data_IF_261492657730
#
_entry.id   IF_261492657730
#
_cell.length_a   1.000
_cell.length_b   1.000
_cell.length_c   1.000
_cell.angle_alpha   90.00
_cell.angle_beta   90.00
_cell.angle_gamma   90.00
#
_symmetry.space_group_name_H-M   'P 1'
#
loop_
_entity.id
_entity.type
_entity.pdbx_description
1 polymer ?
#
# COMPACT_ATOMS: atom_id res chain seq x y z
N UNK A 1 -13.99 -13.81 8.39
CA UNK A 1 -13.04 -14.97 8.47
C UNK A 1 -12.86 -15.90 9.14
N UNK A 2 -13.58 -16.69 8.87
CA UNK A 2 -14.16 -17.91 9.11
C UNK A 2 -12.64 -18.80 9.20
N UNK A 3 -12.00 -19.52 8.59
CA UNK A 3 -10.79 -20.20 8.23
C UNK A 3 -9.56 -19.49 8.03
N UNK A 4 -8.25 -19.71 8.59
CA UNK A 4 -7.13 -19.19 8.19
C UNK A 4 -6.51 -20.45 7.18
N UNK A 5 -5.86 -19.61 5.96
CA UNK A 5 -5.75 -20.33 4.95
C UNK A 5 -3.96 -20.63 5.37
N UNK A 6 -3.94 -21.77 5.69
CA UNK A 6 -2.49 -22.37 5.88
C UNK A 6 -2.22 -23.80 4.94
N UNK A 7 -0.53 -23.80 4.57
CA UNK A 7 -0.39 -24.67 4.22
C UNK A 7 0.26 -25.78 5.28
N UNK A 8 -0.23 -26.97 4.85
CA UNK A 8 0.25 -28.08 6.42
C UNK A 8 0.88 -29.17 5.40
N UNK A 9 1.92 -29.26 6.20
CA UNK A 9 3.16 -30.21 6.01
C UNK A 9 2.73 -31.96 6.29
N UNK A 10 2.41 -32.30 5.83
CA UNK A 10 2.03 -33.79 5.96
C UNK A 10 2.96 -34.78 5.63
N UNK A 11 4.46 -34.24 4.90
CA UNK A 11 5.24 -35.52 4.14
C UNK A 11 5.41 -35.80 5.59
N UNK A 12 5.17 -37.75 5.63
CA UNK A 12 5.56 -38.96 5.98
C UNK A 12 4.71 -38.75 8.01
N UNK A 13 3.70 -38.04 7.57
CA UNK A 13 2.90 -38.01 8.84
C UNK A 13 1.53 -38.85 8.85
N UNK A 14 1.05 -39.95 9.69
CA UNK A 14 0.17 -40.47 9.49
C UNK A 14 -1.13 -39.67 9.82
N UNK A 15 -2.28 -39.89 8.45
CA UNK A 15 -3.67 -39.66 8.29
C UNK A 15 -4.35 -40.60 8.42
N UNK A 16 -5.70 -40.38 9.54
CA UNK A 16 -6.70 -41.08 9.34
C UNK A 16 -7.73 -40.82 8.26
N UNK A 17 -8.13 -41.78 7.16
CA UNK A 17 -8.87 -41.77 6.86
C UNK A 17 -10.17 -42.46 6.69
N UNK A 18 -11.67 -42.00 7.15
CA UNK A 18 -12.77 -42.60 7.33
C UNK A 18 -13.29 -42.88 6.24
N UNK A 19 -13.69 -44.34 5.34
CA UNK A 19 -14.51 -44.61 4.43
C UNK A 19 -14.44 -44.85 3.61
N UNK A 20 -14.80 -46.01 2.67
CA UNK A 20 -14.00 -46.86 1.45
C UNK A 20 -14.69 -46.61 -0.12
N UNK A 21 -15.25 -45.13 0.20
CA UNK A 21 -16.21 -44.84 -1.51
C UNK A 21 -15.51 -43.88 -2.29
N UNK A 22 -16.06 -43.38 -3.28
CA UNK A 22 -15.46 -42.89 -4.31
C UNK A 22 -14.98 -41.27 -3.52
N UNK A 23 -15.78 -40.58 -2.62
CA UNK A 23 -14.96 -39.66 -1.97
C UNK A 23 -13.76 -39.47 -1.23
N UNK A 24 -13.38 -40.71 -0.90
CA UNK A 24 -12.66 -41.34 0.05
C UNK A 24 -11.29 -41.37 -0.85
N UNK A 25 -11.87 -42.16 -1.93
CA UNK A 25 -10.39 -42.31 -2.98
C UNK A 25 -10.00 -41.29 -3.58
N UNK A 26 -11.04 -39.72 -3.87
CA UNK A 26 -10.20 -38.51 -3.91
C UNK A 26 -9.58 -37.56 -3.15
N UNK A 27 -10.19 -38.12 -1.82
CA UNK A 27 -9.41 -37.71 -0.89
C UNK A 27 -7.80 -38.27 -0.10
N UNK A 28 -7.80 -39.50 -0.84
CA UNK A 28 -6.61 -40.72 -0.40
C UNK A 28 -5.61 -39.91 -1.55
N UNK A 29 -5.93 -39.40 -2.86
CA UNK A 29 -5.07 -39.57 -3.89
C UNK A 29 -4.71 -38.00 -3.70
N UNK A 30 -5.14 -36.95 -2.80
CA UNK A 30 -4.37 -35.25 -2.97
C UNK A 30 -3.69 -35.54 -1.54
N UNK A 31 -4.58 -36.44 -0.20
CA UNK A 31 -3.77 -36.67 0.83
C UNK A 31 -2.42 -37.50 0.68
N UNK A 32 -2.09 -38.75 -0.42
CA UNK A 32 -1.00 -39.26 -0.53
C UNK A 32 -0.22 -38.42 -1.40
N UNK A 33 -0.22 -37.95 -2.48
CA UNK A 33 0.47 -36.66 -2.92
C UNK A 33 1.18 -35.25 -2.59
N UNK A 34 0.61 -35.42 -1.16
CA UNK A 34 0.96 -34.50 -0.05
C UNK A 34 2.17 -35.35 0.83
N UNK A 35 2.34 -36.37 0.30
CA UNK A 35 3.38 -37.33 1.09
C UNK A 35 2.80 -38.06 2.40
N UNK A 36 2.22 -38.21 2.67
CA UNK A 36 0.85 -38.60 3.83
C UNK A 36 0.93 -39.70 3.36
N UNK A 37 1.54 -40.43 5.11
CA UNK A 37 1.11 -41.79 5.07
C UNK A 37 -0.59 -42.35 5.78
N UNK A 38 -0.93 -42.57 4.70
CA UNK A 38 -2.96 -42.85 4.75
C UNK A 38 -2.77 -43.99 5.58
N UNK A 39 -3.52 -44.16 6.70
CA UNK A 39 -4.42 -45.35 7.27
C UNK A 39 -5.85 -44.89 7.11
N UNK A 40 -6.42 -45.70 6.03
CA UNK A 40 -7.61 -45.74 5.84
C UNK A 40 -8.38 -47.17 6.70
N UNK A 41 -9.72 -46.58 7.16
CA UNK A 41 -10.83 -47.58 8.01
C UNK A 41 -12.26 -47.54 7.71
N UNK A 42 -12.61 -48.52 6.72
CA UNK A 42 -13.71 -48.70 6.20
C UNK A 42 -15.08 -49.75 6.23
N UNK A 43 -15.87 -50.36 6.58
CA UNK A 43 -15.93 -51.65 6.54
C UNK A 43 -15.99 -52.32 5.13
N UNK A 44 -15.77 -51.82 4.11
CA UNK A 44 -15.72 -51.93 2.83
C UNK A 44 -15.33 -50.92 1.81
N UNK A 45 -13.38 -51.86 1.33
CA UNK A 45 -12.85 -50.97 0.40
C UNK A 45 -13.51 -50.77 -1.18
N UNK A 46 -14.03 -49.61 -1.81
CA UNK A 46 -15.04 -49.88 -2.97
C UNK A 46 -13.80 -49.65 -4.07
N UNK A 47 -12.58 -48.86 -3.99
CA UNK A 47 -11.61 -48.14 -4.96
C UNK A 47 -10.56 -48.83 -5.12
N UNK A 48 -10.08 -48.66 -6.24
CA UNK A 48 -8.35 -49.36 -6.47
C UNK A 48 -7.06 -48.82 -5.87
N UNK A 49 -6.60 -49.78 -5.35
CA UNK A 49 -5.49 -49.14 -4.10
C UNK A 49 -4.39 -48.98 -5.02
N UNK A 50 -4.05 -50.33 -6.18
CA UNK A 50 -2.61 -50.10 -6.63
C UNK A 50 -1.90 -49.04 -7.54
N UNK A 51 -2.92 -47.49 -7.53
CA UNK A 51 -2.19 -46.36 -7.41
C UNK A 51 -1.53 -45.59 -6.29
N UNK A 52 -1.61 -46.49 -5.22
CA UNK A 52 -1.42 -45.82 -4.14
C UNK A 52 -0.19 -46.25 -3.55
N UNK A 53 0.62 -45.44 -2.66
CA UNK A 53 1.92 -46.28 -2.21
C UNK A 53 1.75 -47.33 -1.18
N UNK A 54 2.47 -48.40 -1.05
CA UNK A 54 3.07 -49.33 -0.20
C UNK A 54 2.99 -48.99 1.11
N UNK A 55 3.36 -47.79 1.53
CA UNK A 55 3.07 -47.45 2.94
C UNK A 55 2.19 -47.55 3.56
N UNK A 56 1.17 -47.32 2.53
CA UNK A 56 -0.45 -46.80 2.94
C UNK A 56 -1.21 -48.28 4.45
N UNK A 57 -1.84 -47.76 4.74
CA UNK A 57 -2.36 -49.21 6.02
C UNK A 57 -3.97 -48.82 5.31
N UNK A 58 -4.52 -49.82 4.50
CA UNK A 58 -5.87 -50.32 4.32
C UNK A 58 -6.69 -51.31 5.49
N UNK A 59 -7.99 -50.87 6.05
CA UNK A 59 -8.09 -51.69 7.45
C UNK A 59 -9.75 -51.95 6.78
N UNK A 60 -10.23 -53.02 6.95
CA UNK A 60 -11.36 -53.52 6.48
C UNK A 60 -11.90 -53.76 7.74
N UNK A 61 -12.79 -52.78 8.57
CA UNK A 61 -13.35 -52.14 9.77
C UNK A 61 -14.11 -51.43 9.98
N UNK A 62 -15.13 -51.46 11.12
CA UNK A 62 -15.78 -49.93 11.74
C UNK A 62 -14.78 -49.19 11.56
N UNK A 63 -15.13 -47.66 12.15
CA UNK A 63 -14.43 -46.79 12.64
C UNK A 63 -14.53 -46.97 14.18
N UNK A 64 -13.43 -46.42 14.83
CA UNK A 64 -13.37 -46.30 16.72
C UNK A 64 -12.51 -45.35 16.88
N UNK A 65 -13.30 -44.75 17.92
CA UNK A 65 -12.48 -43.89 18.93
C UNK A 65 -10.83 -44.10 18.82
N UNK A 66 -10.50 -45.00 18.81
CA UNK A 66 -9.05 -45.45 19.43
C UNK A 66 -7.91 -44.95 17.84
N UNK A 67 -8.81 -45.08 16.62
CA UNK A 67 -8.06 -45.11 15.22
C UNK A 67 -8.08 -44.16 15.03
N UNK A 68 -8.35 -42.47 15.64
CA UNK A 68 -7.63 -41.09 15.39
C UNK A 68 -5.86 -41.27 16.74
N UNK A 69 -5.91 -41.98 17.59
CA UNK A 69 -5.03 -41.93 18.21
C UNK A 69 -3.41 -41.93 17.35
N UNK A 70 -2.55 -40.81 17.47
CA UNK A 70 -0.94 -40.52 16.81
C UNK A 70 -1.22 -40.09 15.37
N UNK A 71 -2.61 -39.75 15.08
CA UNK A 71 -2.94 -39.15 13.59
C UNK A 71 -2.71 -38.14 13.46
N UNK A 72 -2.02 -37.33 12.40
CA UNK A 72 -2.14 -35.57 12.93
C UNK A 72 -3.03 -34.96 11.51
N UNK A 73 -3.92 -35.48 10.65
CA UNK A 73 -5.24 -34.90 9.95
C UNK A 73 -6.38 -36.31 10.34
N UNK A 74 -7.40 -35.74 10.16
CA UNK A 74 -8.57 -37.00 10.25
C UNK A 74 -9.53 -36.49 9.23
N UNK A 75 -9.71 -37.41 8.15
CA UNK A 75 -10.52 -37.25 7.26
C UNK A 75 -11.96 -37.89 7.11
N UNK A 76 -13.14 -37.30 7.39
CA UNK A 76 -14.26 -38.47 7.70
C UNK A 76 -14.90 -38.26 6.37
N UNK A 77 -15.36 -39.01 5.38
CA UNK A 77 -15.74 -39.44 3.94
C UNK A 77 -16.81 -40.32 3.50
N UNK A 78 -17.47 -40.65 4.31
CA UNK A 78 -18.33 -41.54 4.15
C UNK A 78 -19.62 -40.84 4.37
N UNK A 79 -20.89 -41.68 3.47
CA UNK A 79 -22.26 -41.01 3.38
C UNK A 79 -23.13 -41.00 4.70
N UNK A 80 -22.55 -41.97 6.12
CA UNK A 80 -23.27 -41.66 7.44
C UNK A 80 -23.11 -40.82 7.94
N UNK A 81 -23.94 -40.11 8.58
CA UNK A 81 -24.03 -38.91 9.31
C UNK A 81 -23.22 -39.00 11.08
N UNK A 82 -23.70 -40.65 10.89
CA UNK A 82 -23.94 -40.98 12.91
C UNK A 82 -21.91 -41.35 12.67
N UNK A 83 -21.89 -41.96 11.64
CA UNK A 83 -19.89 -42.45 11.49
C UNK A 83 -19.26 -40.61 11.73
N UNK A 84 -19.79 -39.83 10.70
CA UNK A 84 -18.59 -38.33 10.41
C UNK A 84 -19.52 -37.45 12.00
N UNK A 85 -20.30 -37.51 12.40
CA UNK A 85 -20.58 -37.50 13.64
C UNK A 85 -19.48 -37.80 14.95
N UNK A 86 -19.21 -38.88 15.00
CA UNK A 86 -18.60 -39.63 15.72
C UNK A 86 -16.76 -39.56 15.31
N UNK A 87 -16.05 -39.47 14.64
CA UNK A 87 -14.99 -38.78 13.75
C UNK A 87 -15.15 -37.74 14.78
N UNK A 88 -15.76 -36.67 13.91
CA UNK A 88 -15.73 -35.54 14.43
C UNK A 88 -15.04 -35.11 15.86
N UNK A 89 -16.35 -35.87 16.57
CA UNK A 89 -15.83 -35.67 18.13
C UNK A 89 -14.92 -36.36 18.57
N UNK A 90 -14.26 -37.33 18.37
CA UNK A 90 -12.91 -38.39 18.75
C UNK A 90 -11.41 -37.82 17.90
N UNK A 91 -11.49 -37.17 16.95
CA UNK A 91 -10.73 -36.03 16.38
C UNK A 91 -10.74 -35.00 17.58
N UNK A 92 -11.86 -33.93 17.74
CA UNK A 92 -11.33 -33.20 18.32
C UNK A 92 -10.88 -33.20 20.08
N UNK A 93 -11.56 -34.31 20.55
CA UNK A 93 -11.36 -34.68 22.21
C UNK A 93 -9.81 -34.31 21.99
N UNK A 94 -9.20 -34.83 21.24
CA UNK A 94 -7.94 -35.04 21.03
C UNK A 94 -7.06 -34.25 20.27
N UNK A 95 -7.89 -32.71 20.11
CA UNK A 95 -7.23 -31.31 19.30
C UNK A 95 -6.56 -31.89 18.02
N UNK A 96 -7.00 -32.59 17.06
CA UNK A 96 -7.00 -33.43 16.04
C UNK A 96 -7.11 -32.52 14.96
N UNK A 97 -6.87 -31.91 13.94
CA UNK A 97 -7.45 -31.51 12.95
C UNK A 97 -8.18 -32.18 12.36
N UNK A 98 -10.14 -31.49 11.81
CA UNK A 98 -10.63 -32.84 11.35
C UNK A 98 -10.96 -32.25 9.94
N UNK A 99 -11.82 -33.00 9.08
CA UNK A 99 -12.55 -32.53 7.88
C UNK A 99 -13.45 -33.65 7.70
N UNK A 100 -14.23 -33.24 7.86
CA UNK A 100 -16.06 -33.97 7.39
C UNK A 100 -16.31 -33.42 5.83
N UNK A 101 -16.52 -34.19 5.02
CA UNK A 101 -16.18 -33.75 3.64
C UNK A 101 -18.15 -33.35 3.40
N UNK A 102 -18.51 -32.38 3.01
CA UNK A 102 -19.54 -31.79 2.89
C UNK A 102 -20.44 -30.81 3.93
N UNK A 103 -19.30 -30.94 5.31
CA UNK A 103 -20.09 -30.79 6.65
C UNK A 103 -19.04 -30.29 7.13
N UNK A 104 -19.00 -28.79 6.79
CA UNK A 104 -18.46 -27.69 7.49
C UNK A 104 -18.19 -27.44 8.58
N UNK A 105 -19.89 -27.51 9.53
CA UNK A 105 -19.88 -27.57 10.66
C UNK A 105 -19.47 -28.44 11.43
N UNK A 106 -19.10 -29.48 11.22
CA UNK A 106 -18.60 -30.66 11.91
C UNK A 106 -17.20 -30.93 11.68
N UNK A 107 -16.59 -29.88 11.06
CA UNK A 107 -15.28 -29.39 10.50
C UNK A 107 -14.33 -28.55 11.90
N UNK A 108 -12.66 -28.85 11.61
CA UNK A 108 -11.75 -27.72 12.34
C UNK A 108 -10.68 -27.30 11.20
N UNK A 109 -10.70 -28.30 9.76
CA UNK A 109 -10.04 -27.82 8.78
C UNK A 109 -11.29 -28.00 7.54
N UNK A 110 -10.62 -27.48 6.56
CA UNK A 110 -11.22 -27.61 5.27
C UNK A 110 -10.59 -27.65 3.73
N UNK A 111 -10.68 -28.22 2.76
CA UNK A 111 -9.97 -28.59 1.79
C UNK A 111 -10.44 -27.63 0.57
N UNK A 112 -9.35 -26.75 0.44
CA UNK A 112 -9.74 -25.43 -0.44
C UNK A 112 -9.64 -25.93 -2.33
N UNK A 113 -10.18 -25.36 -2.99
CA UNK A 113 -9.91 -25.98 -4.68
C UNK A 113 -8.25 -25.56 -4.61
N UNK A 114 -7.64 -26.33 -4.83
CA UNK A 114 -5.96 -26.58 -5.41
C UNK A 114 -5.88 -26.07 -7.00
N UNK A 115 -5.13 -25.82 -7.00
CA UNK A 115 -4.40 -25.42 -8.46
C UNK A 115 -2.66 -25.22 -8.12
N UNK A 116 -2.45 -27.17 -8.63
CA UNK A 116 -1.07 -27.66 -8.19
C UNK A 116 0.20 -27.69 -9.46
N UNK A 117 0.82 -26.61 -9.28
CA UNK A 117 2.44 -26.59 -9.98
C UNK A 117 3.53 -26.70 -9.29
N UNK A 118 3.48 -27.74 -8.11
CA UNK A 118 4.83 -27.91 -7.12
C UNK A 118 5.67 -27.40 -7.65
N UNK A 119 6.37 -26.79 -6.67
CA UNK A 119 7.02 -25.97 -5.83
C UNK A 119 5.62 -24.92 -5.35
N UNK A 120 4.77 -24.23 -6.70
CA UNK A 120 4.02 -23.32 -6.81
C UNK A 120 1.91 -23.70 -6.51
N UNK A 121 2.48 -23.70 -5.38
CA UNK A 121 0.80 -24.13 -5.24
C UNK A 121 -0.04 -22.81 -4.54
N UNK A 122 -1.20 -22.67 -5.59
CA UNK A 122 -2.36 -21.63 -5.25
C UNK A 122 -3.81 -22.49 -4.32
N UNK A 123 -4.66 -21.47 -3.70
CA UNK A 123 -5.64 -22.43 -3.32
C UNK A 123 -6.76 -21.03 -2.68
N UNK A 124 -7.90 -21.66 -3.75
CA UNK A 124 -9.53 -20.84 -3.02
C UNK A 124 -10.12 -21.31 -2.22
N UNK A 125 -10.99 -20.64 -1.65
CA UNK A 125 -12.08 -21.31 -0.75
C UNK A 125 -12.60 -19.95 -0.25
N UNK A 126 -14.50 -20.62 -0.46
CA UNK A 126 -15.16 -19.41 0.01
C UNK A 126 -15.94 -19.67 1.33
N UNK A 127 -15.05 -20.56 2.52
CA UNK A 127 -15.47 -21.14 3.44
C UNK A 127 -16.69 -21.90 3.29
N UNK A 128 -17.08 -22.84 2.23
CA UNK A 128 -17.92 -23.53 1.82
C UNK A 128 -19.48 -22.86 1.78
N UNK A 129 -19.69 -21.28 1.37
CA UNK A 129 -20.57 -20.59 0.88
C UNK A 129 -21.37 -20.42 -0.93
N UNK A 130 -19.87 -20.45 -1.28
CA UNK A 130 -20.19 -20.79 -3.19
C UNK A 130 -19.30 -21.77 -3.77
N UNK A 131 -19.45 -23.50 -4.25
CA UNK A 131 -18.87 -24.74 -4.85
C UNK A 131 -18.63 -23.96 -6.12
N UNK A 132 -19.57 -23.53 -6.77
CA UNK A 132 -19.62 -22.74 -7.92
C UNK A 132 -18.81 -21.43 -8.15
N UNK A 133 -18.52 -20.36 -6.93
CA UNK A 133 -17.87 -19.22 -7.23
C UNK A 133 -16.44 -20.47 -7.13
N UNK A 134 -16.14 -20.93 -6.03
CA UNK A 134 -14.82 -21.43 -5.59
C UNK A 134 -13.95 -22.07 -6.93
N UNK A 135 -15.16 -22.86 -8.31
CA UNK A 135 -15.01 -23.64 -9.34
C UNK A 135 -14.56 -22.88 -10.54
N UNK A 136 -14.90 -21.67 -10.21
CA UNK A 136 -15.03 -20.73 -11.23
C UNK A 136 -13.76 -20.14 -10.89
N UNK A 137 -13.08 -19.42 -9.92
CA UNK A 137 -12.45 -19.10 -9.62
C UNK A 137 -10.97 -19.89 -9.80
N UNK A 138 -10.91 -21.34 -9.42
CA UNK A 138 -9.75 -22.21 -9.89
C UNK A 138 -9.28 -22.29 -11.18
N UNK A 139 -10.94 -22.59 -12.10
CA UNK A 139 -10.58 -22.78 -13.81
C UNK A 139 -9.92 -20.99 -14.39
N UNK A 140 -9.83 -20.16 -13.49
CA UNK A 140 -9.50 -18.86 -13.56
C UNK A 140 -7.75 -18.84 -13.04
N UNK A 141 -7.62 -19.16 -12.44
CA UNK A 141 -6.08 -19.47 -11.75
C UNK A 141 -5.15 -20.92 -12.41
N UNK A 142 -5.67 -21.73 -13.20
CA UNK A 142 -5.06 -22.95 -13.85
C UNK A 142 -5.06 -22.20 -15.20
N UNK A 143 -5.72 -21.41 -15.51
CA UNK A 143 -5.40 -20.74 -16.87
C UNK A 143 -4.27 -19.21 -17.11
N UNK A 144 -4.70 -19.17 -15.56
CA UNK A 144 -3.13 -17.97 -15.26
C UNK A 144 -2.05 -18.31 -14.37
N UNK A 145 -1.94 -19.49 -14.54
CA UNK A 145 -0.87 -20.03 -13.61
C UNK A 145 0.03 -21.65 -14.46
N UNK A 146 0.87 -21.41 -16.03
CA UNK A 146 1.45 -22.48 -16.72
C UNK A 146 2.28 -23.15 -15.81
N UNK A 147 2.39 -24.37 -16.83
CA UNK A 147 3.16 -25.50 -16.16
C UNK A 147 4.54 -24.96 -15.89
N UNK A 148 5.15 -24.07 -16.94
CA UNK A 148 6.24 -23.76 -17.19
C UNK A 148 6.93 -22.89 -15.60
N UNK A 149 5.92 -22.61 -14.96
CA UNK A 149 6.24 -22.05 -13.48
C UNK A 149 7.35 -23.26 -12.80
N UNK A 150 6.95 -24.32 -12.62
CA UNK A 150 7.21 -25.21 -11.53
C UNK A 150 9.06 -25.34 -12.37
N UNK A 151 9.55 -25.29 -13.52
CA UNK A 151 10.53 -25.20 -13.71
C UNK A 151 10.94 -23.96 -13.19
N UNK A 152 10.69 -22.56 -13.37
CA UNK A 152 11.19 -21.50 -13.06
C UNK A 152 10.90 -21.22 -11.72
N UNK A 153 10.67 -22.16 -10.94
CA UNK A 153 10.42 -21.68 -9.43
C UNK A 153 11.77 -22.73 -8.72
N UNK A 154 12.10 -23.89 -9.26
CA UNK A 154 13.13 -25.16 -9.51
C UNK A 154 14.35 -24.16 -10.27
N UNK A 155 14.77 -23.64 -10.85
CA UNK A 155 15.46 -22.45 -11.43
C UNK A 155 16.24 -21.97 -10.18
N UNK A 156 14.96 -20.91 -9.47
CA UNK A 156 15.49 -20.05 -8.62
C UNK A 156 15.85 -20.71 -7.36
N UNK A 157 14.80 -21.73 -7.05
CA UNK A 157 15.31 -22.59 -5.88
C UNK A 157 16.81 -22.62 -5.53
N UNK A 158 17.37 -23.39 -7.03
CA UNK A 158 18.70 -23.98 -7.18
C UNK A 158 20.25 -22.52 -7.16
N UNK A 159 19.35 -21.50 -7.49
CA UNK A 159 20.27 -20.19 -7.61
C UNK A 159 20.22 -19.40 -6.18
N UNK A 160 19.38 -19.89 -5.50
CA UNK A 160 19.17 -18.99 -4.14
C UNK A 160 20.57 -18.74 -3.36
N UNK A 161 21.30 -19.66 -3.31
CA UNK A 161 22.53 -19.78 -2.45
C UNK A 161 23.76 -19.18 -2.69
N UNK A 162 23.72 -19.12 -4.46
CA UNK A 162 24.82 -18.32 -5.13
C UNK A 162 23.99 -16.61 -5.12
N UNK A 163 22.57 -16.86 -5.31
CA UNK A 163 22.16 -15.36 -5.19
C UNK A 163 22.35 -14.52 -3.70
N UNK A 164 22.11 -15.04 -2.62
CA UNK A 164 22.72 -14.56 -1.60
C UNK A 164 24.64 -14.69 -1.78
N UNK A 165 25.47 -15.09 -1.95
CA UNK A 165 26.60 -14.78 -2.05
C UNK A 165 27.02 -13.33 -3.13
N UNK A 166 26.24 -13.74 -4.40
CA UNK A 166 26.29 -12.69 -5.27
C UNK A 166 25.97 -11.03 -4.78
N UNK A 167 25.14 -11.52 -4.40
CA UNK A 167 23.63 -10.12 -4.09
C UNK A 167 23.49 -10.67 -2.18
N UNK A 168 24.57 -9.81 -1.28
CA UNK A 168 24.32 -10.54 -0.10
C UNK A 168 23.10 -9.48 0.47
N UNK A 169 22.63 -8.55 -0.28
CA UNK A 169 21.88 -7.40 0.11
C UNK A 169 20.44 -7.76 -0.04
N UNK A 170 19.08 -7.97 0.77
CA UNK A 170 18.31 -8.31 0.88
C UNK A 170 17.32 -7.70 -0.54
N UNK A 171 17.36 -6.41 -0.52
CA UNK A 171 16.83 -5.06 -1.00
C UNK A 171 17.40 -5.42 -2.55
N UNK A 172 18.42 -5.26 -3.24
CA UNK A 172 18.84 -5.30 -4.41
C UNK A 172 18.50 -6.46 -4.63
N UNK A 173 18.79 -7.83 -4.07
CA UNK A 173 18.35 -9.17 -4.73
C UNK A 173 17.36 -9.40 -5.03
N UNK A 174 15.84 -8.95 -4.11
CA UNK A 174 14.65 -8.76 -4.77
C UNK A 174 14.42 -7.78 -5.80
N UNK A 175 14.79 -6.99 -5.87
CA UNK A 175 14.75 -5.82 -6.79
C UNK A 175 15.62 -6.48 -8.42
N UNK A 176 16.72 -7.30 -8.32
CA UNK A 176 17.20 -7.66 -9.20
C UNK A 176 16.23 -9.03 -9.66
N UNK A 177 15.81 -9.99 -8.98
CA UNK A 177 14.62 -10.93 -9.13
C UNK A 177 13.25 -10.58 -9.58
N UNK A 178 12.82 -9.55 -9.37
CA UNK A 178 11.74 -8.81 -9.91
C UNK A 178 11.74 -8.12 -11.14
N UNK A 179 12.97 -7.52 -11.53
CA UNK A 179 13.02 -6.91 -12.55
C UNK A 179 13.67 -8.33 -13.77
N UNK A 180 14.45 -9.39 -13.65
CA UNK A 180 14.71 -11.45 -13.75
C UNK A 180 12.77 -11.41 -14.27
N UNK A 181 12.00 -11.57 -13.46
CA UNK A 181 10.63 -12.09 -14.01
C UNK A 181 9.89 -10.54 -14.74
N UNK A 182 10.28 -9.30 -15.00
CA UNK A 182 9.67 -8.77 -15.94
C UNK A 182 10.36 -9.02 -17.16
N UNK A 183 11.44 -9.01 -17.65
CA UNK A 183 12.64 -9.29 -18.33
C UNK A 183 12.97 -10.24 -19.53
N UNK A 184 13.66 -10.36 -20.22
CA UNK A 184 13.80 -11.66 -20.68
C UNK A 184 14.11 -13.02 -20.30
N UNK A 185 15.04 -12.72 -19.28
CA UNK A 185 15.40 -13.62 -18.19
C UNK A 185 14.66 -14.87 -17.89
N UNK A 186 13.32 -14.50 -17.87
CA UNK A 186 12.20 -14.91 -17.21
C UNK A 186 11.55 -16.10 -18.14
N UNK A 187 11.51 -16.10 -19.63
CA UNK A 187 11.22 -16.93 -20.73
C UNK A 187 12.80 -17.38 -21.17
N UNK A 188 13.77 -16.91 -20.58
CA UNK A 188 14.79 -18.22 -21.01
C UNK A 188 14.55 -19.11 -19.85
N UNK A 189 14.48 -18.95 -18.24
CA UNK A 189 14.23 -19.77 -17.58
C UNK A 189 12.94 -20.48 -17.44
N UNK A 190 11.78 -19.84 -18.56
CA UNK A 190 10.72 -21.20 -18.54
C UNK A 190 11.04 -22.56 -19.94
N UNK A 191 11.38 -21.59 -21.11
CA UNK A 191 12.74 -22.85 -21.82
C UNK A 191 13.68 -23.19 -21.45
N UNK A 192 14.38 -23.06 -20.38
CA UNK A 192 15.33 -24.07 -20.19
C UNK A 192 16.29 -23.59 -20.35
N UNK A 193 16.83 -22.35 -20.68
CA UNK A 193 18.03 -22.03 -21.07
C UNK A 193 19.07 -21.64 -20.03
N UNK A 194 19.19 -22.32 -18.97
CA UNK A 194 19.94 -22.14 -18.00
C UNK A 194 20.76 -20.90 -17.80
N UNK A 195 21.68 -20.81 -18.56
CA UNK A 195 23.09 -19.98 -18.55
C UNK A 195 22.47 -18.97 -19.28
N UNK A 196 21.50 -18.85 -19.96
CA UNK A 196 21.16 -17.26 -20.43
C UNK A 196 20.20 -16.59 -19.40
N UNK A 197 19.44 -17.64 -18.64
CA UNK A 197 18.67 -16.95 -17.56
C UNK A 197 19.46 -16.16 -16.75
N UNK A 198 20.63 -17.34 -16.55
CA UNK A 198 21.62 -16.69 -15.31
C UNK A 198 22.82 -15.57 -16.14
N UNK A 199 22.16 -15.24 -17.26
CA UNK A 199 23.35 -13.80 -17.01
C UNK A 199 22.09 -12.94 -17.24
N UNK A 200 20.84 -12.75 -17.25
CA UNK A 200 19.89 -11.94 -16.78
C UNK A 200 19.67 -11.68 -15.45
N UNK A 201 20.14 -12.85 -14.57
CA UNK A 201 19.40 -13.01 -12.83
C UNK A 201 20.92 -12.53 -11.92
N UNK A 202 22.26 -12.64 -12.80
CA UNK A 202 23.33 -12.35 -11.88
C UNK A 202 24.65 -11.31 -12.43
N UNK A 203 24.01 -11.25 -13.90
CA UNK A 203 24.78 -9.71 -14.57
C UNK A 203 23.22 -8.77 -15.11
N UNK A 204 22.31 -8.42 -14.20
CA UNK A 204 21.01 -7.66 -14.69
C UNK A 204 22.08 -6.25 -15.10
N UNK A 205 21.55 -6.05 -16.25
CA UNK A 205 22.18 -4.98 -16.88
C UNK A 205 21.79 -3.89 -15.30
N UNK A 206 22.64 -3.15 -15.06
CA UNK A 206 21.60 -2.37 -13.87
C UNK A 206 21.30 -0.98 -14.56
N UNK A 207 20.03 -0.89 -15.21
CA UNK A 207 19.59 0.05 -15.55
C UNK A 207 19.31 1.39 -14.64
N UNK A 208 19.39 2.68 -15.14
CA UNK A 208 19.86 3.15 -14.61
C UNK A 208 17.83 3.51 -13.30
N UNK A 209 18.16 3.65 -12.31
CA UNK A 209 16.16 3.51 -12.02
C UNK A 209 16.02 5.07 -12.54
N UNK A 210 14.76 5.11 -11.57
CA UNK A 210 13.92 6.53 -11.65
C UNK A 210 13.10 7.06 -10.51
N UNK A 211 13.15 8.63 -11.10
CA UNK A 211 12.68 9.19 -9.83
C UNK A 211 11.11 9.98 -9.98
N UNK A 212 10.45 9.71 -8.90
CA UNK A 212 8.96 10.31 -9.02
C UNK A 212 8.59 11.49 -7.85
N UNK A 213 8.37 12.45 -8.18
CA UNK A 213 8.24 13.73 -7.82
C UNK A 213 6.51 13.34 -7.98
N UNK A 214 5.91 13.38 -6.54
CA UNK A 214 5.00 13.01 -6.32
C UNK A 214 3.81 14.05 -4.84
N UNK A 215 3.46 14.76 -5.37
CA UNK A 215 2.45 15.40 -4.43
C UNK A 215 1.97 14.43 -3.63
N UNK A 216 1.83 14.94 -2.02
CA UNK A 216 1.01 14.26 -1.04
C UNK A 216 -0.01 14.57 -0.81
N UNK A 217 -0.30 15.92 -1.16
CA UNK A 217 -1.32 16.58 -0.93
C UNK A 217 -1.27 17.45 0.73
N UNK A 218 -2.22 18.03 1.23
CA UNK A 218 -2.04 19.17 2.01
C UNK A 218 -2.36 18.19 3.71
N UNK A 219 -2.55 17.00 3.97
CA UNK A 219 -1.93 16.32 5.06
C UNK A 219 -2.58 15.07 5.13
N UNK A 220 -4.65 14.75 4.79
CA UNK A 220 -5.20 14.23 4.27
C UNK A 220 -4.97 13.08 3.37
N UNK A 221 -4.41 11.44 4.29
CA UNK A 221 -4.54 10.75 3.43
C UNK A 221 -5.14 9.72 2.39
N UNK A 222 -6.29 10.84 2.21
CA UNK A 222 -7.37 10.35 1.57
C UNK A 222 -7.23 11.24 0.51
N UNK A 223 -6.82 12.33 0.19
CA UNK A 223 -6.27 13.56 -0.93
C UNK A 223 -5.32 12.83 -1.87
N UNK A 224 -4.41 11.83 -1.51
CA UNK A 224 -3.47 11.42 -2.29
C UNK A 224 -4.01 11.06 -4.05
N UNK A 225 -3.87 11.42 -4.66
CA UNK A 225 -4.13 10.74 -5.96
C UNK A 225 -3.43 9.26 -6.05
N UNK A 226 -4.63 8.53 -6.69
CA UNK A 226 -4.70 7.15 -6.89
C UNK A 226 -3.26 6.48 -7.63
N UNK A 227 -2.46 7.41 -8.43
CA UNK A 227 -1.29 7.32 -8.92
C UNK A 227 0.03 7.52 -8.14
N UNK A 228 -0.47 8.35 -7.04
CA UNK A 228 0.29 8.80 -5.98
C UNK A 228 0.72 7.46 -5.01
N UNK A 229 -0.64 6.94 -4.67
CA UNK A 229 -0.99 5.64 -3.78
C UNK A 229 0.32 4.15 -4.51
N UNK A 230 0.06 4.02 -5.83
CA UNK A 230 0.86 3.14 -6.52
C UNK A 230 1.53 3.45 -6.25
N UNK A 231 2.28 4.35 -6.77
CA UNK A 231 3.68 4.63 -6.77
C UNK A 231 4.54 4.32 -5.29
N UNK A 232 3.68 5.30 -4.52
CA UNK A 232 4.18 4.43 -3.12
C UNK A 232 4.47 3.42 -2.58
N UNK A 233 3.66 2.73 -3.05
CA UNK A 233 2.99 0.99 -2.73
C UNK A 233 4.67 0.01 -3.72
N UNK A 234 5.05 0.88 -5.14
CA UNK A 234 6.11 -0.13 -5.50
C UNK A 234 7.82 1.15 -5.21
N UNK A 235 7.67 1.80 -4.42
CA UNK A 235 9.11 3.10 -4.43
C UNK A 235 9.59 1.89 -3.62
N UNK A 236 11.10 2.18 -3.88
CA UNK A 236 12.43 1.53 -3.14
C UNK A 236 12.55 2.61 -2.15
N UNK A 237 13.06 3.87 -2.16
CA UNK A 237 13.47 4.75 -1.05
C UNK A 237 11.99 6.23 -1.77
N UNK A 238 11.90 6.16 -0.25
CA UNK A 238 10.72 7.34 -0.29
C UNK A 238 11.92 8.99 0.58
N UNK A 239 11.92 9.95 -0.16
CA UNK A 239 12.46 10.89 0.25
C UNK A 239 11.36 12.25 0.58
N UNK A 240 11.13 12.61 1.84
CA UNK A 240 10.04 13.14 2.41
C UNK A 240 10.47 14.02 3.16
N UNK A 241 9.47 15.60 3.58
CA UNK A 241 10.33 16.26 4.37
C UNK A 241 9.11 16.70 5.02
N UNK A 242 9.11 17.61 5.77
CA UNK A 242 8.27 18.02 7.65
C UNK A 242 6.68 18.23 6.81
N UNK A 243 6.19 18.58 5.77
CA UNK A 243 5.11 18.89 5.17
C UNK A 243 4.21 17.86 4.99
N UNK A 244 4.65 16.49 4.87
CA UNK A 244 4.07 15.17 4.69
C UNK A 244 3.94 14.22 5.86
N UNK A 245 2.93 14.34 5.87
CA UNK A 245 1.88 13.85 7.37
C UNK A 245 2.54 12.32 7.65
N UNK A 246 2.22 11.95 8.62
CA UNK A 246 2.72 10.36 8.93
C UNK A 246 1.70 9.42 8.69
N UNK A 247 0.45 9.62 8.59
CA UNK A 247 -0.47 8.76 7.91
C UNK A 247 -0.49 8.50 6.75
N UNK A 248 0.00 9.98 5.54
CA UNK A 248 0.41 9.61 4.10
C UNK A 248 1.75 8.43 4.24
N UNK A 249 2.28 8.88 4.60
CA UNK A 249 3.66 7.40 4.86
C UNK A 249 3.57 6.19 5.13
N UNK A 250 2.20 5.83 5.86
CA UNK A 250 1.77 5.05 6.01
C UNK A 250 1.19 4.06 5.12
N UNK A 251 0.71 4.91 4.12
CA UNK A 251 0.19 4.46 2.63
C UNK A 251 1.47 3.21 1.64
N UNK A 252 2.68 3.87 1.94
CA UNK A 252 3.55 3.42 1.30
C UNK A 252 3.52 1.97 1.56
N UNK A 253 4.46 1.32 1.16
CA UNK A 253 4.79 -0.50 0.74
C UNK A 253 5.79 -0.13 2.27
N UNK A 254 5.63 -0.98 3.13
CA UNK A 254 6.43 -1.75 4.54
C UNK A 254 7.54 -1.77 4.68
N UNK A 255 8.53 -2.68 3.33
CA UNK A 255 9.72 -2.24 3.40
C UNK A 255 10.63 -1.50 2.47
N UNK A 256 9.97 -0.15 2.39
CA UNK A 256 10.29 1.29 1.70
C UNK A 256 11.41 1.55 2.78
N UNK A 257 12.44 1.84 2.44
CA UNK A 257 13.66 2.96 2.78
C UNK A 257 12.72 4.69 2.75
N UNK A 258 12.69 4.85 4.55
CA UNK A 258 12.56 6.11 4.52
C UNK A 258 13.54 6.90 4.96
N UNK A 259 13.42 8.09 3.87
CA UNK A 259 14.98 9.11 4.37
C UNK A 259 14.29 10.35 4.05
N UNK A 260 14.50 10.73 5.33
CA UNK A 260 14.10 12.25 6.04
C UNK A 260 15.01 13.25 5.33
N UNK A 261 14.50 14.23 4.58
CA UNK A 261 15.09 15.71 3.91
C UNK A 261 14.37 17.20 4.26
N UNK A 262 13.69 17.59 4.93
CA UNK A 262 13.19 18.39 5.40
C UNK A 262 14.05 19.30 6.82
N UNK A 263 13.53 20.42 6.71
CA UNK A 263 14.44 21.01 8.32
C UNK A 263 13.60 21.11 9.08
N UNK A 264 14.30 20.37 10.05
CA UNK A 264 13.89 20.29 11.81
C UNK A 264 14.68 21.53 12.42
N UNK A 265 13.50 22.57 13.28
CA UNK A 265 14.02 23.28 13.92
C UNK A 265 15.00 23.26 15.00
N UNK A 266 16.27 23.83 14.78
CA UNK A 266 17.60 23.43 15.74
C UNK A 266 18.95 22.67 14.95
N UNK A 267 18.65 22.24 13.59
CA UNK A 267 19.67 21.42 13.21
C UNK A 267 19.96 22.17 12.09
N UNK A 268 21.63 21.75 11.35
CA UNK A 268 21.72 22.33 10.28
C UNK A 268 21.10 22.14 9.09
N UNK A 269 20.59 22.78 7.89
CA UNK A 269 19.83 22.34 6.84
C UNK A 269 20.22 21.97 5.80
N UNK A 270 19.77 20.81 5.95
CA UNK A 270 20.31 19.95 4.16
C UNK A 270 20.36 20.81 3.20
N UNK A 271 21.56 21.40 2.53
CA UNK A 271 20.88 22.09 1.54
C UNK A 271 20.07 21.54 0.17
N UNK A 272 19.32 22.41 -0.76
CA UNK A 272 18.74 22.03 -1.38
C UNK A 272 19.73 21.13 -2.63
N UNK A 273 20.70 21.62 -3.08
CA UNK A 273 21.50 20.66 -3.75
C UNK A 273 21.87 19.18 -3.53
N UNK A 274 22.11 19.65 -2.02
CA UNK A 274 22.11 17.94 -1.99
C UNK A 274 20.48 17.11 -1.93
N UNK A 275 19.90 17.53 -1.40
CA UNK A 275 18.64 16.81 -1.82
C UNK A 275 18.44 16.33 -3.63
N UNK A 276 18.86 17.10 -4.33
CA UNK A 276 19.09 16.81 -5.40
C UNK A 276 19.81 15.91 -6.10
N UNK A 277 21.62 15.85 -5.26
CA UNK A 277 22.46 15.14 -5.64
C UNK A 277 21.70 13.32 -5.06
N UNK A 278 21.48 13.64 -4.14
CA UNK A 278 20.71 12.31 -3.33
C UNK A 278 19.68 11.66 -4.51
N UNK A 279 18.57 12.29 -5.01
CA UNK A 279 17.88 11.53 -6.12
C UNK A 279 18.46 11.33 -6.93
N UNK A 280 19.65 11.60 -7.56
CA UNK A 280 20.06 11.69 -8.98
C UNK A 280 21.43 10.02 -8.62
N UNK A 281 21.96 9.90 -6.91
CA UNK A 281 22.67 9.08 -6.62
C UNK A 281 21.98 7.49 -6.29
N UNK A 282 20.54 7.76 -6.08
CA UNK A 282 19.85 6.35 -5.53
C UNK A 282 19.29 6.11 -7.01
N UNK A 283 18.98 7.44 -8.16
CA UNK A 283 18.33 6.55 -9.18
C UNK A 283 19.59 6.09 -9.62
N UNK A 284 20.74 6.42 -9.83
CA UNK A 284 21.96 5.81 -10.43
C UNK A 284 22.87 4.13 -9.96
N UNK A 285 21.84 4.04 -8.96
CA UNK A 285 21.77 2.91 -8.00
C UNK A 285 20.71 1.35 -8.78
N UNK A 286 19.89 1.95 -9.33
CA UNK A 286 18.72 1.36 -10.02
C UNK A 286 17.60 1.25 -9.40
N UNK A 287 17.38 2.56 -8.32
CA UNK A 287 15.97 2.46 -7.52
C UNK A 287 15.46 2.99 -7.91
N UNK A 288 13.85 2.64 -7.95
CA UNK A 288 12.89 3.36 -7.84
C UNK A 288 12.66 4.74 -6.61
N UNK A 289 12.80 6.07 -7.07
CA UNK A 289 12.92 6.89 -5.68
C UNK A 289 11.58 7.85 -6.02
N UNK A 290 10.95 7.55 -4.98
CA UNK A 290 10.09 8.85 -4.66
C UNK A 290 10.38 9.73 -3.99
N UNK A 291 10.31 10.73 -4.56
CA UNK A 291 10.38 12.15 -3.68
C UNK A 291 8.71 12.63 -3.77
N UNK A 292 8.65 12.58 -2.19
CA UNK A 292 7.35 12.86 -1.73
C UNK A 292 7.25 14.25 -0.84
N UNK A 293 6.46 15.13 -1.84
CA UNK A 293 6.06 16.50 -1.26
C UNK A 293 5.04 16.93 -0.86
N UNK A 294 4.78 17.93 0.57
CA UNK A 294 3.54 18.00 1.04
C UNK A 294 2.97 19.25 -0.17
N UNK A 295 1.74 18.73 -0.53
CA UNK A 295 0.51 19.28 -1.52
C UNK A 295 1.05 19.20 -3.05
N UNK A 296 1.27 20.03 -3.74
CA UNK A 296 1.55 19.89 -5.17
C UNK A 296 3.35 20.61 -5.12
N UNK A 297 3.83 19.16 -6.14
CA UNK A 297 5.18 19.61 -6.04
C UNK A 297 5.80 20.63 -6.82
N UNK A 298 4.92 21.29 -8.02
CA UNK A 298 5.11 22.60 -8.61
C UNK A 298 4.69 24.11 -8.28
N UNK A 299 3.70 23.70 -7.18
CA UNK A 299 2.96 24.83 -6.71
C UNK A 299 4.09 25.37 -5.18
N UNK A 300 5.02 26.22 -4.99
CA UNK A 300 5.65 26.58 -4.44
C UNK A 300 6.58 25.16 -3.59
N UNK A 301 7.01 24.08 -4.23
CA UNK A 301 7.46 23.06 -3.77
C UNK A 301 8.64 23.13 -4.05
N UNK A 302 9.60 23.99 -4.89
CA UNK A 302 10.74 23.77 -5.62
C UNK A 302 10.92 22.14 -6.67
N UNK A 303 9.79 21.85 -6.84
CA UNK A 303 9.70 20.49 -7.88
C UNK A 303 10.48 21.14 -8.72
N UNK A 304 10.44 21.77 -9.28
CA UNK A 304 11.01 22.62 -10.87
C UNK A 304 13.11 22.11 -10.74
N UNK A 305 13.30 23.25 -9.56
CA UNK A 305 14.70 23.02 -9.59
C UNK A 305 14.99 21.60 -8.94
N UNK A 306 14.53 20.32 -8.62
CA UNK A 306 14.94 19.00 -8.34
C UNK A 306 15.04 18.25 -9.44
N UNK A 307 13.97 18.93 -10.70
CA UNK A 307 13.78 18.15 -12.16
C UNK A 307 14.92 18.71 -12.59
N UNK A 308 15.57 19.94 -12.91
CA UNK A 308 16.45 20.17 -13.42
C UNK A 308 17.35 19.75 -13.35
N UNK A 309 17.74 18.90 -12.36
CA UNK A 309 18.92 18.50 -11.99
C UNK A 309 19.02 16.90 -12.03
N UNK A 310 17.28 16.27 -12.41
CA UNK A 310 17.38 15.35 -13.07
C UNK A 310 17.63 14.71 -14.56
N UNK A 311 17.20 15.94 -15.15
CA UNK A 311 17.48 15.89 -16.33
C UNK A 311 19.23 16.31 -17.01
N UNK A 312 19.58 17.20 -16.49
CA UNK A 312 21.08 16.95 -16.02
C UNK A 312 21.54 15.79 -16.29
N UNK A 313 21.24 15.37 -15.28
CA UNK A 313 21.75 14.12 -14.98
C UNK A 313 21.86 12.54 -15.69
N UNK A 314 20.43 12.63 -16.83
CA UNK A 314 19.83 11.78 -17.91
C UNK A 314 19.48 10.87 -16.81
N UNK A 315 18.35 11.39 -15.81
CA UNK A 315 17.87 10.55 -15.31
C UNK A 315 16.61 10.48 -15.40
N UNK A 316 15.64 8.99 -15.94
CA UNK A 316 14.25 9.04 -15.89
C UNK A 316 13.93 9.86 -15.04
N UNK A 317 12.69 10.14 -15.26
CA UNK A 317 11.63 11.15 -14.41
C UNK A 317 10.05 11.32 -14.32
N UNK A 318 9.29 11.17 -13.31
CA UNK A 318 7.67 11.27 -13.54
C UNK A 318 7.14 12.28 -12.60
N UNK A 319 6.48 13.07 -12.62
CA UNK A 319 6.03 14.24 -11.90
C UNK A 319 4.50 13.54 -11.98
N UNK A 320 3.64 13.47 -10.49
CA UNK A 320 2.97 13.23 -10.12
C UNK A 320 1.80 14.49 -9.03
N UNK A 321 1.14 14.90 -9.74
CA UNK A 321 0.12 15.91 -8.70
C UNK A 321 -0.48 15.42 -7.86
N UNK A 322 -0.03 16.55 -7.09
CA UNK A 322 -1.25 16.57 -5.77
C UNK A 322 -2.26 17.46 -5.83
N UNK A 323 -3.08 17.44 -4.28
CA UNK A 323 -3.66 18.56 -3.83
C UNK A 323 -3.22 19.14 -3.17
N UNK A 324 -3.04 20.67 -3.93
CA UNK A 324 -2.15 22.05 -3.30
C UNK A 324 -3.25 22.30 -1.86
N UNK A 325 -2.26 23.00 -1.24
CA UNK A 325 -2.85 23.72 0.19
C UNK A 325 -4.04 24.52 0.29
N UNK A 326 -3.86 25.47 -1.16
CA UNK A 326 -4.99 25.94 -1.49
C UNK A 326 -6.23 25.42 -1.13
N UNK A 327 -6.00 24.39 -2.57
CA UNK A 327 -7.88 24.08 -2.86
C UNK A 327 -8.18 22.55 -1.48
N UNK A 328 -7.35 22.28 -0.71
CA UNK A 328 -7.62 20.88 0.12
C UNK A 328 -7.98 22.28 1.28
N UNK A 329 -7.63 23.32 2.19
CA UNK A 329 -7.93 23.87 3.18
C UNK A 329 -9.28 24.98 3.04
N UNK A 330 -8.80 25.20 1.64
CA UNK A 330 -10.48 26.07 1.65
C UNK A 330 -11.84 25.57 1.23
N UNK A 331 -11.56 23.79 0.63
CA UNK A 331 -12.58 23.00 0.49
C UNK A 331 -12.94 22.48 1.88
N UNK A 332 -12.06 22.02 3.07
CA UNK A 332 -12.47 21.57 4.30
C UNK A 332 -13.18 22.82 5.40
N UNK A 333 -12.45 23.51 5.16
CA UNK A 333 -12.78 25.14 6.02
C UNK A 333 -14.10 25.30 5.30
N UNK A 334 -15.08 25.08 3.92
CA UNK A 334 -15.85 25.46 3.38
C UNK A 334 -16.37 26.76 3.00
N UNK A 335 -14.68 27.06 2.36
CA UNK A 335 -14.24 28.19 1.47
C UNK A 335 -14.33 28.00 0.07
N UNK A 336 -14.83 28.18 -0.61
CA UNK A 336 -14.48 28.50 -1.97
C UNK A 336 -13.99 29.45 -2.47
N UNK A 337 -12.58 29.09 -3.31
CA UNK A 337 -11.96 29.93 -3.54
C UNK A 337 -12.16 30.60 -5.37
N UNK A 338 -13.46 30.50 -5.49
CA UNK A 338 -14.17 31.24 -6.50
C UNK A 338 -15.44 31.01 -6.17
N UNK A 339 -16.27 32.63 -6.70
CA UNK A 339 -17.68 32.81 -6.57
C UNK A 339 -18.22 33.70 -7.56
N UNK A 340 -18.93 33.23 -8.12
CA UNK A 340 -20.20 34.49 -9.39
C UNK A 340 -19.86 35.41 -9.06
N UNK A 341 -20.40 36.34 -7.65
CA UNK A 341 -20.27 37.62 -7.42
C UNK A 341 -19.25 38.02 -6.49
N UNK A 342 -18.27 37.33 -6.55
CA UNK A 342 -16.93 37.32 -5.02
C UNK A 342 -15.74 37.44 -5.93
N UNK A 343 -15.92 36.94 -6.72
CA UNK A 343 -14.48 36.19 -7.19
C UNK A 343 -14.13 35.78 -8.57
N UNK A 344 -13.67 36.33 -9.40
CA UNK A 344 -13.72 35.70 -10.89
C UNK A 344 -12.12 35.26 -10.98
N UNK A 345 -10.90 35.86 -10.50
CA UNK A 345 -9.66 35.17 -10.05
C UNK A 345 -9.37 34.56 -8.82
N UNK A 346 -8.25 34.00 -9.01
CA UNK A 346 -7.76 33.85 -7.75
C UNK A 346 -6.06 33.52 -7.96
N UNK A 347 -5.47 34.04 -6.89
CA UNK A 347 -3.89 34.46 -7.01
C UNK A 347 -3.43 33.59 -5.75
N UNK A 348 -2.61 32.60 -6.17
CA UNK A 348 -1.37 32.27 -5.25
C UNK A 348 0.01 33.15 -5.01
N UNK A 349 0.07 33.29 -3.88
CA UNK A 349 1.66 33.77 -3.02
C UNK A 349 2.20 33.48 -2.05
N UNK A 350 3.71 33.71 -2.46
CA UNK A 350 4.26 33.54 -0.88
C UNK A 350 4.29 34.70 -0.11
N UNK A 351 4.11 35.11 1.00
CA UNK A 351 3.83 35.68 1.89
C UNK A 351 5.35 35.49 3.07
N UNK A 352 6.44 34.54 2.15
CA UNK A 352 7.51 34.34 3.15
C UNK A 352 8.57 35.80 3.33
N UNK A 353 8.63 36.61 4.67
CA UNK A 353 9.40 37.36 4.69
C UNK A 353 10.61 37.34 4.27
N UNK A 354 11.80 38.55 3.63
CA UNK A 354 13.11 38.51 2.99
C UNK A 354 13.76 39.37 3.76
N UNK A 355 14.75 39.76 4.39
CA UNK A 355 14.77 40.35 5.47
C UNK A 355 13.79 41.27 6.08
N UNK A 356 12.77 40.46 7.09
CA UNK A 356 11.93 41.20 7.22
C UNK A 356 11.13 41.86 6.48
N UNK A 357 11.24 42.02 5.37
CA UNK A 357 10.06 42.43 4.62
C UNK A 357 9.27 41.59 3.55
N UNK A 358 8.13 42.20 3.19
CA UNK A 358 7.17 40.98 2.41
C UNK A 358 7.33 41.89 1.06
N UNK A 359 7.91 41.61 0.12
CA UNK A 359 8.46 42.71 -1.37
C UNK A 359 7.34 41.57 -2.47
N UNK A 360 6.39 42.48 -2.42
CA UNK A 360 5.11 42.09 -3.47
C UNK A 360 4.58 42.98 -4.10
N UNK A 361 4.08 42.63 -5.40
CA UNK A 361 3.21 43.73 -6.32
C UNK A 361 1.94 44.43 -5.36
N UNK A 362 1.79 45.15 -4.45
CA UNK A 362 0.54 45.04 -3.91
C UNK A 362 -0.17 45.66 -4.13
N UNK A 363 -0.09 46.57 -5.53
CA UNK A 363 -0.65 47.54 -6.21
C UNK A 363 -1.81 46.34 -6.81
N UNK A 364 -1.41 45.71 -7.08
CA UNK A 364 -2.17 44.46 -8.12
C UNK A 364 -3.10 43.34 -7.51
N UNK A 365 -2.45 43.79 -5.66
CA UNK A 365 -3.51 42.72 -5.06
C UNK A 365 -4.16 43.15 -4.49
N UNK A 366 -4.81 44.82 -4.58
CA UNK A 366 -5.82 45.13 -4.08
C UNK A 366 -7.51 45.12 -5.08
N UNK A 367 -7.12 45.06 -6.46
CA UNK A 367 -8.06 44.74 -7.27
C UNK A 367 -9.62 43.77 -6.87
N UNK A 368 -10.83 44.47 -7.13
CA UNK A 368 -11.53 44.06 -6.75
C UNK A 368 -11.76 42.55 -7.90
N UNK A 369 -12.75 41.87 -7.14
CA UNK A 369 -13.01 40.19 -7.78
C UNK A 369 -12.03 38.99 -7.34
N UNK A 370 -10.90 39.39 -6.72
CA UNK A 370 -10.00 38.58 -6.63
C UNK A 370 -10.01 37.57 -5.23
N UNK A 371 -9.77 36.52 -5.39
CA UNK A 371 -9.05 35.84 -3.85
C UNK A 371 -7.80 35.64 -3.95
N UNK A 372 -6.73 36.28 -2.79
CA UNK A 372 -5.39 36.28 -2.97
C UNK A 372 -5.82 34.98 -1.58
N UNK A 373 -4.34 33.85 -2.13
CA UNK A 373 -3.82 32.81 -1.23
C UNK A 373 -2.83 33.26 -0.72
N UNK A 374 -2.07 33.45 0.53
CA UNK A 374 -0.59 33.44 1.28
C UNK A 374 0.15 31.96 1.39
N UNK A 375 0.69 31.76 0.69
CA UNK A 375 1.42 30.41 1.17
C UNK A 375 2.85 31.23 2.02
N UNK A 376 3.12 30.39 3.49
CA UNK A 376 4.29 30.73 3.93
C UNK A 376 4.07 32.31 4.71
N UNK A 377 2.65 32.39 5.24
CA UNK A 377 2.78 34.06 5.21
C UNK A 377 2.51 34.25 6.60
N UNK A 378 2.43 33.22 7.70
CA UNK A 378 1.96 33.57 8.88
C UNK A 378 2.94 34.25 9.37
N UNK A 379 4.20 34.23 9.86
CA UNK A 379 5.61 35.18 9.75
C UNK A 379 4.99 36.26 9.16
N UNK A 380 4.58 37.15 8.42
CA UNK A 380 4.39 38.45 7.68
C UNK A 380 2.88 39.00 7.49
N UNK A 381 2.15 38.24 8.24
CA UNK A 381 0.73 38.56 8.47
C UNK A 381 0.22 39.95 8.55
N UNK A 382 0.99 40.90 9.97
CA UNK A 382 0.81 41.85 9.82
C UNK A 382 1.23 42.89 8.90
N UNK A 383 2.42 42.23 8.47
CA UNK A 383 3.11 43.52 7.24
C UNK A 383 2.00 43.29 5.70
N UNK A 384 1.36 42.01 5.49
CA UNK A 384 0.53 41.30 4.56
C UNK A 384 -0.56 42.48 4.18
N UNK A 385 -1.14 42.56 5.76
CA UNK A 385 -2.65 42.90 5.84
C UNK A 385 -2.56 44.49 6.22
N UNK A 386 -1.31 45.47 6.87
CA UNK A 386 -1.01 47.02 6.39
C UNK A 386 -0.72 47.04 5.42
N UNK A 387 -0.36 46.61 4.23
CA UNK A 387 0.32 47.02 3.00
C UNK A 387 -1.03 46.84 2.19
N UNK A 388 -1.99 45.76 2.12
CA UNK A 388 -2.84 45.55 1.54
C UNK A 388 -3.71 46.93 1.64
N UNK A 389 -4.10 47.58 3.25
CA UNK A 389 -4.87 48.19 3.61
C UNK A 389 -4.36 49.50 2.68
N UNK A 390 -2.70 49.83 3.06
CA UNK A 390 -1.77 50.56 2.22
C UNK A 390 -2.31 51.32 0.70
N UNK A 391 -2.24 49.80 0.21
CA UNK A 391 -2.50 50.01 -1.22
C UNK A 391 -3.70 50.54 -1.82
N UNK A 392 -5.12 50.38 -0.49
CA UNK A 392 -6.53 50.35 -1.19
C UNK A 392 -7.69 49.53 -0.87
N UNK A 393 -7.21 48.38 -0.50
CA UNK A 393 -7.77 47.09 -0.08
C UNK A 393 -8.79 47.57 1.28
N UNK A 394 -10.21 47.36 1.51
CA UNK A 394 -10.75 47.81 2.52
C UNK A 394 -10.36 47.20 4.22
N UNK A 395 -10.31 47.90 4.72
CA UNK A 395 -9.76 47.35 6.20
C UNK A 395 -11.09 46.10 6.91
N UNK A 396 -12.47 46.35 6.42
CA UNK A 396 -13.23 45.13 6.48
C UNK A 396 -13.23 43.86 5.32
N UNK A 397 -11.81 43.47 4.49
CA UNK A 397 -12.07 42.58 3.68
C UNK A 397 -12.19 41.58 4.28
N UNK A 398 -12.75 40.39 4.26
CA UNK A 398 -12.53 39.51 5.19
C UNK A 398 -11.34 38.77 5.19
N UNK A 399 -10.88 37.70 6.06
CA UNK A 399 -9.41 37.10 5.89
C UNK A 399 -10.11 35.71 6.93
N UNK A 400 -9.24 34.56 6.08
CA UNK A 400 -9.54 33.51 7.06
C UNK A 400 -7.66 33.16 7.06
N UNK A 401 -7.69 32.76 8.17
CA UNK A 401 -6.36 31.30 8.56
C UNK A 401 -6.43 30.11 8.88
N UNK A 402 -5.80 29.34 8.05
CA UNK A 402 -5.96 27.69 8.12
C UNK A 402 -4.92 27.17 8.25
N UNK A 403 -4.98 26.51 9.69
CA UNK A 403 -3.83 25.66 10.11
C UNK A 403 -4.29 24.44 9.90
N UNK A 404 -3.20 23.99 9.74
CA UNK A 404 -3.20 22.32 9.47
C UNK A 404 -4.19 22.15 8.75
N UNK A 405 -4.83 22.91 7.64
CA UNK A 405 -6.07 22.23 6.90
C UNK A 405 -5.78 20.61 6.38
N UNK A 406 -7.14 20.34 6.43
CA UNK A 406 -7.49 19.03 5.87
C UNK A 406 -7.44 18.00 7.47
N UNK A 407 -6.20 18.05 7.97
CA UNK A 407 -6.07 17.47 9.32
C UNK A 407 -6.99 17.37 9.90
N UNK A 408 -7.14 16.18 11.02
CA UNK A 408 -7.78 16.19 12.30
C UNK A 408 -7.67 17.44 13.72
N UNK A 409 -6.12 17.98 13.61
CA UNK A 409 -5.94 19.04 14.34
C UNK A 409 -5.91 20.54 13.31
N UNK A 410 -6.58 20.23 12.54
CA UNK A 410 -6.96 21.78 11.38
C UNK A 410 -7.48 22.63 12.61
N UNK A 411 -7.20 23.83 12.44
CA UNK A 411 -7.93 25.44 13.19
C UNK A 411 -7.94 26.49 12.47
N UNK A 412 -9.03 26.92 12.15
CA UNK A 412 -9.31 28.29 11.74
C UNK A 412 -9.88 29.44 12.31
N UNK A 413 -9.05 30.52 12.19
CA UNK A 413 -9.23 31.82 12.31
C UNK A 413 -10.02 33.10 11.00
N UNK A 414 -11.25 33.14 11.50
CA UNK A 414 -11.60 34.64 10.46
C UNK A 414 -11.75 35.69 11.06
N UNK A 415 -11.14 36.49 10.41
CA UNK A 415 -11.84 38.33 11.02
C UNK A 415 -11.77 38.72 9.52
N UNK A 416 -11.24 40.02 9.89
CA UNK A 416 -10.66 41.15 8.15
C UNK A 416 -9.30 41.62 8.71
N UNK A 417 -9.17 42.11 7.50
CA UNK A 417 -7.65 42.83 7.24
C UNK A 417 -7.10 43.46 9.25
N UNK A 418 -7.78 43.88 9.69
CA UNK A 418 -7.53 45.18 11.01
C UNK A 418 -7.63 43.99 11.91
N UNK A 419 -8.49 42.97 12.37
CA UNK A 419 -8.37 42.21 13.62
C UNK A 419 -7.63 41.18 13.08
N UNK A 420 -7.61 40.11 12.06
CA UNK A 420 -6.81 38.92 11.99
C UNK A 420 -5.59 38.98 12.52
N UNK A 421 -4.30 39.91 12.50
CA UNK A 421 -3.27 39.96 12.98
C UNK A 421 -3.48 39.52 14.59
N UNK A 422 -4.48 40.78 15.34
CA UNK A 422 -4.70 40.22 16.78
C UNK A 422 -5.15 38.81 17.08
N UNK A 423 -6.56 38.52 16.47
CA UNK A 423 -6.67 37.26 17.01
C UNK A 423 -5.62 36.05 16.17
N UNK A 424 -5.01 35.84 15.29
CA UNK A 424 -3.65 35.12 15.67
C UNK A 424 -2.85 35.08 16.19
N UNK A 425 -2.26 36.15 16.49
CA UNK A 425 -1.27 36.06 17.51
C UNK A 425 -1.72 35.74 18.86
N UNK A 426 -3.05 35.54 19.44
CA UNK A 426 -4.08 34.94 20.35
C UNK A 426 -3.76 33.84 20.49
N UNK A 427 -4.15 33.21 19.10
CA UNK A 427 -4.77 31.93 18.96
C UNK A 427 -3.52 30.97 18.74
N UNK A 428 -2.41 31.44 18.34
CA UNK A 428 -0.65 30.59 18.74
C UNK A 428 -0.94 29.15 17.71
N UNK A 429 -1.95 29.95 16.34
CA UNK A 429 -2.09 29.11 15.67
C UNK A 429 -0.41 28.33 15.05
N UNK A 430 -0.02 26.45 15.18
CA UNK A 430 0.60 25.73 14.64
C UNK A 430 0.94 26.31 12.72
N UNK A 431 2.16 25.70 12.49
CA UNK A 431 2.72 25.73 11.22
C UNK A 431 2.23 24.22 10.63
N UNK A 432 2.22 24.19 9.33
CA UNK A 432 1.72 24.91 8.08
C UNK A 432 0.44 25.73 8.39
N UNK A 433 1.31 27.05 7.86
CA UNK A 433 -0.70 27.92 7.98
C UNK A 433 -0.77 27.98 6.31
N UNK A 434 -2.45 28.21 6.03
CA UNK A 434 -2.54 29.16 4.84
C UNK A 434 -3.37 30.62 5.16
N UNK A 435 -3.12 31.80 4.17
CA UNK A 435 -4.21 32.31 4.84
C UNK A 435 -4.52 33.06 3.25
N UNK A 436 -6.03 33.23 3.65
CA UNK A 436 -7.03 33.23 2.47
C UNK A 436 -7.67 34.59 2.63
N UNK A 437 -7.44 35.48 2.00
CA UNK A 437 -8.09 37.16 1.72
C UNK A 437 -9.11 37.59 1.01
N UNK A 438 -10.08 37.78 0.89
CA UNK A 438 -11.44 38.18 0.00
C UNK A 438 -12.72 38.04 0.15
N UNK A 439 -13.47 38.53 -0.73
CA UNK A 439 -15.09 38.97 -0.36
C UNK A 439 -15.48 37.38 -0.30
N UNK A 440 -15.26 36.37 -0.94
CA UNK A 440 -15.44 35.10 -1.31
C UNK A 440 -15.81 34.38 0.37
N UNK A 441 -14.95 35.09 1.21
CA UNK A 441 -15.60 34.21 2.82
C UNK A 441 -17.35 34.85 2.81
N UNK A 442 -17.70 35.44 2.47
CA UNK A 442 -18.93 36.12 2.84
C UNK A 442 -19.86 35.42 1.91
N UNK A 443 -19.45 34.83 1.37
CA UNK A 443 -20.55 33.62 0.41
C UNK A 443 -21.43 32.91 1.37
N UNK A 444 -22.64 32.68 0.94
CA UNK A 444 -24.07 31.96 1.80
C UNK A 444 -23.29 30.65 1.88
N UNK A 445 -22.49 29.46 1.03
CA UNK A 445 -21.57 28.55 1.24
C UNK A 445 -20.78 28.71 2.76
N UNK A 446 -20.57 30.00 2.78
CA UNK A 446 -19.48 29.39 4.46
C UNK A 446 -19.79 29.04 5.22
N UNK A 447 -20.19 27.39 5.60
CA UNK A 447 -20.22 27.72 7.23
C UNK A 447 -19.15 27.26 7.57
N UNK A 448 -18.68 27.98 9.08
CA UNK A 448 -17.16 27.42 9.33
C UNK A 448 -17.69 26.19 9.79
N UNK A 449 -17.30 25.01 8.99
CA UNK A 449 -17.55 23.44 9.62
C UNK A 449 -16.45 22.83 11.06
N UNK A 450 -15.59 24.11 10.86
CA UNK A 450 -14.68 23.89 12.50
C UNK A 450 -13.99 25.44 12.93
N UNK A 451 -14.77 26.06 13.14
CA UNK A 451 -14.11 27.20 14.46
C UNK A 451 -14.63 26.26 15.56
N UNK A 452 -13.17 26.48 16.38
CA UNK A 452 -13.12 26.40 17.84
C UNK A 452 -13.14 27.54 18.00
N UNK A 453 -14.19 28.12 18.75
CA UNK A 453 -14.62 29.66 19.33
C UNK A 453 -12.98 29.55 20.01
N UNK A 454 -11.99 30.39 20.14
CA UNK A 454 -11.30 30.73 21.06
C UNK A 454 -11.81 31.59 21.53
N UNK A 455 -12.86 31.18 22.72
CA UNK A 455 -13.10 32.19 23.73
C UNK A 455 -12.52 33.11 24.51
#
# INVERSE_FOLDING_TARGET
>A
MDFLPLHFNLRGAPVLLVGGGEIARRKAVLISEAGAVLVCVAPKLEFDLTALSADHAWREKTFEAADVMGMRLVVAATDDAVVNEAVSRAAQAQNLPVNVVDQPNLSTVIFPAIVNRSPVLLSVGTGGSSPVLTRYLREQLEALVPQSLVRVAAYLKSRRPRLKAVIPDIRTRRITTEAFFAGPGFSHAEAGEDDLADGYLFEPTQGVGEVFLVGAGPGDPDLLTLKALQLLQRADVILYDNLVSAKVLDRARRDATFEYVGKQSGLNSTPQNSINARLVTLARQGLRVVRLKGGDPFIFGRGGEELAELIEAGIAFQVVPGITAASGCAAYAGIPLTHRDYAQSVRFVTGHPKNASVDLPWHEMVSPGQTLVFYMGLGGLSEICTQLIRHGKAVETPVAVISKGTTPESVSVMGDLETTPGLVARAQLPSPTLIIVGEVLRAPSVRPLLVKAID
#
